data_IF_039994176791
#
_entry.id   IF_039994176791
#
_cell.length_a   1.000
_cell.length_b   1.000
_cell.length_c   1.000
_cell.angle_alpha   90.00
_cell.angle_beta   90.00
_cell.angle_gamma   90.00
#
_symmetry.space_group_name_H-M   'P 1'
#
loop_
_entity.id
_entity.type
_entity.pdbx_description
1 polymer ?
#
# COMPACT_ATOMS: atom_id res chain seq x y z
N UNK A 1 -40.81 -53.96 9.43
CA UNK A 1 -40.78 -53.78 10.57
C UNK A 1 -39.62 -53.10 10.87
N UNK A 2 -39.03 -52.46 11.62
CA UNK A 2 -38.10 -51.17 12.32
C UNK A 2 -36.69 -51.92 12.06
N UNK A 3 -36.48 -50.41 11.87
CA UNK A 3 -35.00 -50.37 12.20
C UNK A 3 -33.46 -51.23 12.19
N UNK A 4 -32.34 -50.50 11.51
CA UNK A 4 -31.65 -49.36 11.63
C UNK A 4 -30.84 -49.46 12.86
N UNK A 5 -29.19 -49.55 12.21
CA UNK A 5 -28.25 -49.18 12.82
C UNK A 5 -26.94 -49.35 12.21
N UNK A 6 -25.93 -48.44 11.70
CA UNK A 6 -24.83 -47.80 12.06
C UNK A 6 -23.54 -49.01 11.55
N UNK A 7 -22.40 -48.48 10.81
CA UNK A 7 -21.63 -47.36 10.99
C UNK A 7 -20.46 -47.41 9.55
N UNK A 8 -20.24 -46.21 8.75
CA UNK A 8 -18.59 -45.83 8.25
C UNK A 8 -18.30 -45.91 6.99
N UNK A 9 -18.77 -44.43 6.64
CA UNK A 9 -18.27 -43.96 5.70
C UNK A 9 -17.55 -42.50 5.92
N UNK A 10 -16.99 -41.99 5.61
CA UNK A 10 -16.07 -40.92 6.05
C UNK A 10 -16.63 -39.79 5.22
N UNK A 11 -17.26 -38.75 5.72
CA UNK A 11 -17.33 -37.69 4.65
C UNK A 11 -16.52 -36.78 4.96
N UNK A 12 -15.80 -36.52 3.78
CA UNK A 12 -14.89 -35.83 3.49
C UNK A 12 -15.73 -33.92 3.99
N UNK A 13 -14.67 -33.29 4.51
CA UNK A 13 -15.36 -31.57 5.00
C UNK A 13 -15.77 -30.87 3.47
N UNK A 14 -17.05 -30.78 2.85
CA UNK A 14 -16.56 -29.69 1.63
C UNK A 14 -16.22 -28.27 2.37
N UNK A 15 -15.48 -27.10 1.34
CA UNK A 15 -14.93 -26.32 1.97
C UNK A 15 -16.43 -25.49 1.60
N UNK A 16 -17.05 -25.06 3.04
CA UNK A 16 -18.32 -23.98 3.18
C UNK A 16 -17.54 -22.81 2.96
N UNK A 17 -18.26 -22.56 1.83
CA UNK A 17 -17.40 -21.04 1.09
C UNK A 17 -17.43 -19.49 2.04
N UNK A 18 -17.13 -18.76 1.80
CA UNK A 18 -16.23 -17.40 2.32
C UNK A 18 -17.64 -16.53 2.57
N UNK A 19 -17.90 -16.71 4.05
CA UNK A 19 -18.84 -16.56 5.01
C UNK A 19 -18.97 -16.18 5.96
N UNK A 20 -17.78 -16.51 6.73
CA UNK A 20 -17.56 -16.08 8.28
C UNK A 20 -16.46 -14.57 7.89
N UNK A 21 -17.72 -13.60 8.70
CA UNK A 21 -17.57 -12.27 9.63
C UNK A 21 -16.38 -11.80 10.00
N UNK A 22 -14.86 -11.81 8.84
CA UNK A 22 -14.02 -11.12 9.23
C UNK A 22 -13.97 -9.64 9.16
N UNK A 23 -14.81 -9.07 9.36
CA UNK A 23 -15.27 -7.50 9.20
C UNK A 23 -15.66 -7.24 10.23
N UNK A 24 -15.98 -7.41 11.59
CA UNK A 24 -17.24 -6.99 12.38
C UNK A 24 -16.40 -6.47 13.86
N UNK A 25 -15.17 -6.88 13.74
CA UNK A 25 -14.61 -6.39 14.92
C UNK A 25 -13.27 -5.57 14.73
N UNK A 26 -12.42 -4.44 15.88
CA UNK A 26 -11.35 -4.20 15.58
C UNK A 26 -10.37 -4.91 15.13
N UNK A 27 -9.69 -5.14 13.39
CA UNK A 27 -9.24 -6.24 13.27
C UNK A 27 -7.79 -6.59 13.25
N UNK A 28 -7.44 -7.81 13.72
CA UNK A 28 -6.33 -7.82 13.69
C UNK A 28 -5.56 -7.75 12.31
N UNK A 29 -5.38 -7.73 11.32
CA UNK A 29 -5.28 -7.36 9.84
C UNK A 29 -4.84 -6.00 9.59
N UNK A 30 -5.71 -5.18 10.60
CA UNK A 30 -4.76 -3.82 10.63
C UNK A 30 -3.17 -3.93 11.08
N UNK A 31 -3.33 -4.63 12.90
CA UNK A 31 -1.81 -3.99 13.53
C UNK A 31 -1.20 -5.15 12.91
N UNK A 32 -1.11 -6.00 11.22
CA UNK A 32 -0.41 -6.74 10.54
C UNK A 32 -0.16 -6.01 9.29
N UNK A 33 -1.03 -5.49 8.47
CA UNK A 33 -0.75 -4.47 7.46
C UNK A 33 0.31 -3.13 8.18
N UNK A 34 0.03 -2.83 9.48
CA UNK A 34 1.14 -1.68 9.30
C UNK A 34 2.03 -2.03 10.03
N UNK A 35 2.08 -3.28 10.68
CA UNK A 35 3.36 -3.51 10.95
C UNK A 35 4.91 -3.90 9.27
N UNK A 36 3.79 -4.49 8.34
CA UNK A 36 4.71 -4.87 7.18
C UNK A 36 5.21 -3.47 6.51
N UNK A 37 4.38 -2.04 6.61
CA UNK A 37 4.43 -1.30 6.01
C UNK A 37 5.45 -0.51 6.93
N UNK A 38 5.69 -0.50 8.54
CA UNK A 38 6.91 0.06 8.97
C UNK A 38 8.27 -1.01 9.04
N UNK A 39 7.98 -2.01 8.66
CA UNK A 39 9.46 -2.85 8.77
C UNK A 39 9.77 -2.94 7.12
N UNK A 40 8.98 -2.80 6.37
CA UNK A 40 9.23 -3.49 5.21
C UNK A 40 9.50 -1.68 4.39
N UNK A 41 8.56 -0.90 4.51
CA UNK A 41 9.15 0.22 3.12
C UNK A 41 10.44 1.12 3.53
N UNK A 42 10.46 1.45 4.61
CA UNK A 42 11.67 2.09 4.69
C UNK A 42 13.35 1.34 4.35
N UNK A 43 12.99 -0.05 4.83
CA UNK A 43 14.26 -0.45 4.10
C UNK A 43 13.98 -1.07 2.69
N UNK A 44 13.42 -1.39 1.90
CA UNK A 44 13.02 -1.23 1.31
C UNK A 44 13.61 0.02 -0.12
N UNK A 45 12.55 1.26 0.25
CA UNK A 45 13.46 2.43 -0.15
C UNK A 45 15.02 2.75 0.06
N UNK A 46 15.16 2.62 0.76
CA UNK A 46 16.94 2.84 1.42
C UNK A 46 17.74 1.59 0.47
N UNK A 47 17.20 0.54 0.65
CA UNK A 47 18.59 -0.79 0.57
C UNK A 47 18.07 -0.44 -1.09
N UNK A 48 17.16 -0.16 -2.17
CA UNK A 48 16.73 -0.12 -3.66
C UNK A 48 17.56 0.96 -3.99
N UNK A 49 17.43 2.14 -2.89
CA UNK A 49 17.85 3.19 -3.67
C UNK A 49 19.37 3.56 -3.70
N UNK A 50 19.99 2.84 -2.13
CA UNK A 50 21.07 2.71 -2.44
C UNK A 50 22.30 2.93 -3.46
N UNK A 51 22.08 2.09 -4.19
CA UNK A 51 23.11 2.27 -5.95
C UNK A 51 22.65 3.07 -6.58
N UNK A 52 21.40 3.69 -6.83
CA UNK A 52 21.20 4.95 -7.48
C UNK A 52 21.93 6.59 -7.15
N UNK A 53 22.23 7.10 -8.35
CA UNK A 53 22.40 8.15 -7.99
C UNK A 53 21.67 9.48 -8.57
N UNK A 54 20.54 9.96 -7.90
CA UNK A 54 20.60 10.67 -6.78
C UNK A 54 19.91 9.11 -5.87
N UNK A 55 20.80 8.90 -4.60
CA UNK A 55 19.59 7.67 -3.78
C UNK A 55 18.06 8.32 -3.57
N UNK A 56 17.37 7.70 -4.65
CA UNK A 56 15.72 8.03 -4.66
C UNK A 56 14.74 7.01 -4.62
N UNK A 57 13.84 7.14 -3.81
CA UNK A 57 12.65 6.57 -3.66
C UNK A 57 11.47 7.04 -3.56
N UNK A 58 10.87 6.76 -4.94
CA UNK A 58 8.98 6.52 -4.47
C UNK A 58 8.52 5.86 -4.25
N UNK A 59 7.67 6.34 -3.29
CA UNK A 59 6.51 5.09 -2.09
C UNK A 59 5.38 5.96 -2.97
N UNK A 60 4.34 4.69 -3.20
CA UNK A 60 3.35 5.08 -3.98
C UNK A 60 2.02 4.75 -3.26
N UNK A 61 1.31 4.96 -2.22
CA UNK A 61 -0.32 4.47 -1.63
C UNK A 61 -1.30 4.53 -2.54
N UNK A 62 -2.08 3.68 -3.33
CA UNK A 62 -3.09 3.57 -3.56
C UNK A 62 -4.35 3.60 -3.30
N UNK A 63 -4.54 3.72 -1.57
CA UNK A 63 -5.62 3.84 -1.23
C UNK A 63 -5.54 3.93 0.30
N UNK A 64 -4.78 5.51 0.33
CA UNK A 64 -4.18 6.26 1.51
C UNK A 64 -4.98 6.02 2.80
N UNK A 65 -6.20 6.37 2.92
CA UNK A 65 -7.27 6.45 3.87
C UNK A 65 -6.99 8.07 4.24
N UNK A 66 -7.42 8.43 5.17
CA UNK A 66 -7.44 9.39 5.71
C UNK A 66 -5.96 10.07 6.67
N UNK A 67 -5.18 8.91 6.07
CA UNK A 67 -3.69 9.49 6.36
C UNK A 67 -3.54 9.34 8.42
N UNK A 68 -4.63 9.57 9.54
CA UNK A 68 -4.51 9.43 10.58
C UNK A 68 -6.30 8.86 11.45
N UNK A 69 -6.34 8.49 12.46
CA UNK A 69 -7.53 7.35 12.55
C UNK A 69 -8.35 8.73 13.85
N UNK A 70 -9.94 8.94 13.95
CA UNK A 70 -9.80 10.14 14.47
C UNK A 70 -9.83 9.65 16.10
N UNK A 71 -9.29 8.33 17.05
CA UNK A 71 -8.83 8.03 17.62
C UNK A 71 -7.04 8.48 17.81
N UNK A 72 -6.85 8.88 16.83
CA UNK A 72 -5.11 9.77 17.22
C UNK A 72 -4.61 8.50 16.15
N UNK A 73 -4.54 7.37 15.93
CA UNK A 73 -3.96 6.69 15.42
C UNK A 73 -3.31 6.68 13.96
N UNK A 74 -2.17 6.70 13.90
CA UNK A 74 -1.65 6.85 12.52
C UNK A 74 -2.01 5.63 11.44
N UNK A 75 -2.58 5.81 10.60
CA UNK A 75 -2.82 4.74 9.39
C UNK A 75 -1.65 5.19 8.70
N UNK A 76 -1.77 4.40 7.24
CA UNK A 76 -0.56 3.62 6.43
C UNK A 76 0.03 4.48 6.00
N UNK A 77 -1.09 6.15 5.29
CA UNK A 77 0.13 6.69 4.83
C UNK A 77 0.74 7.61 5.83
N UNK A 78 0.47 8.01 6.97
CA UNK A 78 1.43 8.12 7.61
C UNK A 78 2.53 7.68 8.18
N UNK A 79 2.12 6.51 8.40
CA UNK A 79 3.38 5.32 8.54
C UNK A 79 4.71 5.85 7.54
N UNK A 80 3.95 5.78 6.16
CA UNK A 80 4.59 6.33 5.00
C UNK A 80 5.59 7.19 5.38
N UNK A 81 5.04 8.36 5.71
CA UNK A 81 5.46 9.75 6.29
C UNK A 81 6.21 10.01 7.29
N UNK A 82 6.12 9.26 8.20
CA UNK A 82 7.07 9.12 9.36
C UNK A 82 7.86 8.30 9.02
N UNK A 83 8.24 7.11 7.81
CA UNK A 83 9.14 6.56 7.23
C UNK A 83 10.18 7.21 6.58
N UNK A 84 9.76 7.78 5.65
CA UNK A 84 10.18 9.27 4.61
C UNK A 84 10.94 10.06 5.75
N UNK A 85 10.44 10.67 6.94
CA UNK A 85 11.07 11.50 7.67
C UNK A 85 12.19 11.14 7.87
N UNK A 86 12.40 9.95 8.77
CA UNK A 86 13.20 9.14 9.50
C UNK A 86 14.72 8.76 8.79
N UNK A 87 14.40 8.51 6.80
CA UNK A 87 15.69 8.60 6.12
C UNK A 87 15.90 9.82 5.44
N UNK A 88 15.51 10.95 5.03
CA UNK A 88 15.55 12.17 4.25
C UNK A 88 16.94 12.25 4.40
N UNK A 89 17.60 12.42 5.46
CA UNK A 89 19.47 12.26 5.43
C UNK A 89 20.03 11.95 4.52
N UNK A 90 19.58 10.82 4.29
CA UNK A 90 20.12 9.29 3.60
C UNK A 90 19.87 9.05 1.89
N UNK A 91 18.16 9.01 2.04
CA UNK A 91 17.48 8.94 1.00
C UNK A 91 16.72 9.83 0.78
N UNK A 92 16.55 10.34 -1.08
CA UNK A 92 15.27 11.08 -1.26
C UNK A 92 14.04 10.08 -1.04
N UNK A 93 13.14 10.33 -0.68
CA UNK A 93 11.94 9.96 -0.23
C UNK A 93 10.71 10.54 -1.05
N UNK A 94 10.05 10.60 -2.06
CA UNK A 94 8.89 10.90 -2.60
C UNK A 94 7.59 10.00 -2.51
N UNK A 95 7.02 10.87 -1.76
CA UNK A 95 5.45 10.28 -1.65
C UNK A 95 4.74 10.38 -2.35
N UNK A 96 3.48 9.66 -2.93
CA UNK A 96 2.58 9.49 -3.71
C UNK A 96 1.06 8.89 -3.26
N UNK A 97 0.32 9.79 -2.15
CA UNK A 97 -1.12 9.46 -1.59
C UNK A 97 -2.47 9.66 -2.41
N UNK A 98 -2.95 8.91 -2.73
CA UNK A 98 -4.32 8.23 -3.35
C UNK A 98 -5.55 7.92 -2.38
N UNK A 99 -6.75 8.72 -2.48
CA UNK A 99 -7.56 9.06 -1.96
C UNK A 99 -8.87 8.93 -2.59
N UNK A 100 -9.70 8.13 -2.72
CA UNK A 100 -10.91 8.13 -3.70
C UNK A 100 -11.91 8.62 -2.78
N UNK A 101 -12.28 8.92 -1.55
CA UNK A 101 -13.15 9.56 -0.33
C UNK A 101 -12.74 11.20 -0.26
N UNK A 102 -13.55 11.83 -0.68
CA UNK A 102 -12.96 13.36 -0.73
C UNK A 102 -12.85 14.01 1.08
N UNK A 103 -14.17 13.30 1.78
CA UNK A 103 -13.59 13.78 3.22
C UNK A 103 -12.03 12.58 3.92
N UNK A 104 -11.75 11.33 3.62
CA UNK A 104 -11.17 10.94 4.05
C UNK A 104 -10.04 11.84 3.27
N UNK A 105 -9.56 12.18 2.22
CA UNK A 105 -8.16 12.84 1.22
C UNK A 105 -8.29 14.73 2.09
N UNK A 106 -9.33 14.88 2.34
CA UNK A 106 -9.20 16.36 3.56
C UNK A 106 -8.24 15.94 4.22
N UNK A 107 -8.64 15.17 5.27
CA UNK A 107 -8.12 14.59 6.54
C UNK A 107 -6.87 14.25 6.62
N UNK A 108 -6.29 13.29 4.85
CA UNK A 108 -5.11 12.77 4.72
C UNK A 108 -4.31 14.14 4.50
N UNK A 109 -4.96 15.23 3.65
CA UNK A 109 -4.18 16.43 2.95
C UNK A 109 -3.64 17.24 4.36
N UNK A 110 -4.55 17.27 5.04
CA UNK A 110 -4.29 18.25 6.49
C UNK A 110 -2.87 17.64 7.09
N UNK A 111 -3.14 16.16 6.93
CA UNK A 111 -2.03 15.43 7.72
C UNK A 111 -0.42 15.48 6.88
N UNK A 112 -0.32 15.83 5.60
CA UNK A 112 0.21 15.59 4.63
C UNK A 112 1.11 16.92 4.39
N UNK A 113 0.59 17.55 4.89
CA UNK A 113 0.72 19.19 5.45
C UNK A 113 1.58 19.25 6.15
N UNK A 114 1.06 18.76 6.92
CA UNK A 114 1.89 18.82 8.49
C UNK A 114 3.39 18.19 8.48
N UNK A 115 3.98 17.45 7.65
CA UNK A 115 4.74 16.65 6.75
C UNK A 115 5.76 17.49 6.37
N UNK A 116 4.88 17.77 4.86
CA UNK A 116 5.60 18.79 4.10
C UNK A 116 5.96 20.27 4.67
N UNK A 117 5.83 20.98 5.52
CA UNK A 117 5.90 21.82 6.38
C UNK A 117 7.47 21.07 7.65
N UNK A 118 8.08 20.46 7.35
CA UNK A 118 8.83 19.82 7.79
C UNK A 118 9.87 19.07 6.43
N UNK A 119 9.51 19.59 5.69
CA UNK A 119 10.57 19.47 4.29
C UNK A 119 10.64 17.90 3.93
N UNK A 120 9.31 17.28 3.82
CA UNK A 120 8.70 15.54 3.10
C UNK A 120 8.29 16.23 1.76
N UNK A 121 8.89 15.14 0.83
CA UNK A 121 8.31 15.51 -0.45
C UNK A 121 7.27 14.40 -0.28
N UNK A 122 5.56 15.19 -0.81
CA UNK A 122 4.39 14.48 -0.18
C UNK A 122 3.71 15.14 -1.48
N UNK A 123 2.78 14.48 -2.44
CA UNK A 123 1.85 14.84 -3.38
C UNK A 123 0.74 13.65 -3.04
N UNK A 124 -0.27 14.37 -2.93
CA UNK A 124 -1.61 13.51 -2.46
C UNK A 124 -2.53 14.56 -3.31
N UNK A 125 -3.40 13.17 -3.47
CA UNK A 125 -4.62 13.75 -4.80
C UNK A 125 -5.93 12.55 -4.33
N UNK A 126 -7.20 13.45 -4.59
CA UNK A 126 -8.41 12.92 -4.30
C UNK A 126 -8.76 12.36 -5.84
N UNK A 127 -8.81 11.08 -6.00
CA UNK A 127 -9.10 10.39 -7.23
C UNK A 127 -8.99 8.70 -7.25
N UNK A 128 -9.26 8.22 -8.29
CA UNK A 128 -8.74 6.81 -8.12
C UNK A 128 -7.04 6.25 -8.09
N UNK A 129 -6.97 4.92 -7.91
CA UNK A 129 -5.56 4.50 -7.89
C UNK A 129 -5.36 4.47 -9.41
N UNK A 130 -6.41 4.15 -10.29
CA UNK A 130 -6.24 3.56 -11.60
C UNK A 130 -5.13 5.23 -12.84
N UNK A 131 -6.00 6.28 -11.88
CA UNK A 131 -5.67 7.16 -12.71
C UNK A 131 -4.07 7.91 -12.44
N UNK A 132 -3.36 7.68 -10.91
CA UNK A 132 -2.33 8.27 -10.64
C UNK A 132 -1.08 7.23 -11.15
N UNK A 133 -1.65 5.80 -11.72
CA UNK A 133 -0.02 4.84 -11.74
C UNK A 133 0.88 5.24 -12.89
N UNK A 134 0.32 6.14 -13.42
CA UNK A 134 1.40 6.66 -14.56
C UNK A 134 2.14 7.81 -14.19
N UNK A 135 1.24 8.29 -13.60
CA UNK A 135 2.10 10.04 -12.97
C UNK A 135 3.15 9.45 -11.37
N UNK A 136 2.89 8.08 -11.00
CA UNK A 136 3.76 7.38 -10.03
C UNK A 136 4.92 6.69 -10.95
N UNK A 137 4.68 6.25 -12.30
CA UNK A 137 5.73 5.45 -12.88
C UNK A 137 6.44 6.49 -13.92
N UNK A 138 6.13 8.25 -14.19
CA UNK A 138 7.41 9.10 -14.33
C UNK A 138 7.67 9.63 -13.29
N UNK A 139 7.15 9.60 -11.95
CA UNK A 139 8.00 10.39 -11.24
C UNK A 139 9.14 9.19 -10.51
N UNK A 140 8.95 7.82 -10.51
CA UNK A 140 9.53 6.79 -9.98
C UNK A 140 11.15 6.66 -11.19
N UNK A 141 10.78 7.53 -12.09
CA UNK A 141 11.66 7.47 -13.76
C UNK A 141 13.37 7.69 -13.11
N UNK A 142 14.00 6.92 -12.61
CA UNK A 142 15.46 6.82 -12.72
C UNK A 142 15.78 6.65 -10.63
N UNK A 143 14.61 6.28 -10.24
CA UNK A 143 14.42 5.64 -8.61
C UNK A 143 13.64 4.27 -8.28
N UNK A 144 14.11 3.92 -7.25
CA UNK A 144 13.75 2.96 -6.86
C UNK A 144 11.54 2.85 -6.82
N UNK A 145 10.89 2.16 -7.06
CA UNK A 145 9.46 2.60 -6.71
C UNK A 145 8.74 1.82 -6.25
N UNK A 146 8.07 1.79 -5.02
CA UNK A 146 7.02 0.84 -4.25
C UNK A 146 6.00 1.49 -4.69
N UNK A 147 4.73 -0.06 -4.85
CA UNK A 147 3.46 0.42 -5.09
C UNK A 147 2.88 -0.61 -3.76
N UNK A 148 2.23 0.17 -2.93
CA UNK A 148 1.16 -0.02 -2.02
C UNK A 148 -0.22 0.08 -2.27
N UNK A 149 -0.84 -1.31 -2.67
CA UNK A 149 -2.28 -1.76 -2.66
C UNK A 149 -3.03 -2.53 -1.88
N UNK A 150 -3.34 -1.75 -1.13
CA UNK A 150 -4.64 -2.24 -0.17
C UNK A 150 -6.30 -2.22 -0.42
N UNK A 151 -6.79 -2.27 -1.24
CA UNK A 151 -8.25 -2.09 -1.29
C UNK A 151 -8.94 -2.65 -0.26
N UNK A 152 -9.24 -2.04 1.17
CA UNK A 152 -9.85 -2.67 2.10
C UNK A 152 -11.48 -2.78 2.21
N UNK A 153 -11.81 -3.49 1.16
CA UNK A 153 -13.39 -4.18 1.09
C UNK A 153 -13.36 -4.27 -0.43
N UNK A 154 -13.16 -3.83 -1.29
CA UNK A 154 -12.93 -4.25 -2.51
C UNK A 154 -12.27 -5.00 -3.49
N UNK A 155 -12.82 -5.91 -4.34
CA UNK A 155 -12.10 -6.33 -5.18
C UNK A 155 -11.16 -5.90 -5.82
N UNK A 156 -9.81 -5.83 -5.97
CA UNK A 156 -8.80 -4.95 -6.77
C UNK A 156 -9.46 -5.72 -8.06
N UNK A 157 -10.21 -4.62 -8.85
CA UNK A 157 -9.25 -5.09 -10.42
C UNK A 157 -8.35 -5.52 -10.58
N UNK A 158 -8.43 -7.42 -10.85
CA UNK A 158 -7.14 -8.12 -11.18
C UNK A 158 -6.62 -7.19 -12.67
N UNK A 159 -7.29 -6.54 -13.41
CA UNK A 159 -6.95 -5.80 -14.58
C UNK A 159 -5.97 -4.76 -14.21
N UNK A 160 -6.59 -4.39 -13.66
CA UNK A 160 -5.68 -2.49 -12.78
C UNK A 160 -4.49 -3.11 -12.19
N UNK A 161 -4.43 -4.44 -11.18
CA UNK A 161 -3.25 -4.49 -11.06
C UNK A 161 -2.17 -5.50 -12.28
N UNK A 162 -2.53 -5.81 -13.21
CA UNK A 162 -2.16 -6.58 -14.74
C UNK A 162 -1.59 -5.18 -15.28
N UNK A 163 -2.13 -4.32 -15.32
CA UNK A 163 -1.68 -3.07 -16.05
C UNK A 163 -0.85 -2.54 -15.25
N UNK A 164 -0.31 -2.09 -14.07
CA UNK A 164 0.64 -1.47 -13.28
C UNK A 164 1.92 -2.71 -13.47
N UNK A 165 1.56 -4.30 -13.26
CA UNK A 165 2.94 -4.79 -13.42
C UNK A 165 3.16 -5.17 -15.07
N UNK A 166 2.32 -4.93 -16.19
CA UNK A 166 3.00 -4.85 -17.16
C UNK A 166 3.62 -3.80 -17.89
N UNK A 167 3.28 -2.28 -16.97
CA UNK A 167 3.58 -1.20 -17.68
C UNK A 167 4.70 -1.04 -16.81
N UNK A 168 6.05 -1.81 -16.91
CA UNK A 168 7.15 -1.68 -15.95
C UNK A 168 7.86 -0.75 -16.61
N UNK A 169 8.83 0.29 -15.87
CA UNK A 169 8.87 1.17 -16.31
C UNK A 169 10.31 1.46 -17.14
N UNK A 170 10.18 1.75 -17.96
CA UNK A 170 11.51 1.76 -19.76
C UNK A 170 12.84 1.38 -18.97
N UNK A 171 13.34 -0.08 -18.87
CA UNK A 171 14.57 -0.49 -18.09
C UNK A 171 15.46 0.05 -19.02
N UNK A 172 16.72 0.63 -18.32
CA UNK A 172 17.61 1.02 -18.89
C UNK A 172 18.35 -0.47 -19.31
N UNK A 173 18.58 -0.36 -20.25
CA UNK A 173 19.31 -1.63 -21.38
C UNK A 173 20.40 -1.65 -20.43
N UNK A 174 20.47 -3.18 -20.69
CA UNK A 174 21.28 -4.55 -19.86
C UNK A 174 22.61 -3.95 -20.87
N UNK A 175 23.69 -3.32 -19.73
CA UNK A 175 25.23 -3.11 -20.49
C UNK A 175 25.63 -4.19 -19.29
N UNK A 176 25.52 -5.31 -19.43
CA UNK A 176 26.57 -6.17 -18.84
C UNK A 176 27.61 -5.72 -19.72
N UNK A 177 28.78 -5.95 -18.88
CA UNK A 177 30.10 -5.84 -19.51
C UNK A 177 30.94 -4.95 -18.52
#
# INVERSE_FOLDING_TARGET
MVDAALIGQDAKPMPTGTDAGLLESPRPQSVYKHAILEQYVVRFATMTASKLKPKRAVLFDGFAGRGRFDTGEAGSAEHMMLAAQKAKNTTQIDLLLIEKNRQDYESLDAVADEYRARGIRIDSHNGDCGDHIDESLQLAAGASLFVFLDPCGAVLPIDSVKDILRKRAPGRGRRCC
#
